data_IF_171822165974
#
_entry.id   IF_171822165974
#
_cell.length_a   1.000
_cell.length_b   1.000
_cell.length_c   1.000
_cell.angle_alpha   90.00
_cell.angle_beta   90.00
_cell.angle_gamma   90.00
#
_symmetry.space_group_name_H-M   'P 1'
#
loop_
_entity.id
_entity.type
_entity.pdbx_description
1 polymer ?
#
# COMPACT_ATOMS: atom_id res chain seq x y z
N UNK A 1 16.11 -16.29 -22.89
CA UNK A 1 16.96 -14.62 -22.22
C UNK A 1 16.11 -13.53 -21.69
N UNK A 2 14.69 -13.39 -22.88
CA UNK A 2 13.72 -12.35 -22.10
C UNK A 2 13.23 -12.44 -20.68
N UNK A 3 12.78 -13.81 -20.34
CA UNK A 3 12.21 -13.63 -18.79
C UNK A 3 13.07 -13.60 -18.04
N UNK A 4 14.26 -13.74 -17.87
CA UNK A 4 15.25 -13.26 -16.80
C UNK A 4 15.49 -11.99 -16.62
N UNK A 5 15.44 -11.22 -17.74
CA UNK A 5 15.56 -9.73 -17.29
C UNK A 5 14.29 -9.20 -16.63
N UNK A 6 13.47 -9.17 -17.10
CA UNK A 6 11.73 -9.17 -16.43
C UNK A 6 11.53 -9.15 -14.96
N UNK A 7 12.18 -10.76 -14.79
CA UNK A 7 11.63 -10.90 -13.41
C UNK A 7 13.17 -10.02 -12.51
N UNK A 8 14.21 -9.64 -13.00
CA UNK A 8 15.58 -9.01 -12.42
C UNK A 8 14.94 -7.52 -12.10
N UNK A 9 14.55 -6.61 -12.81
CA UNK A 9 13.45 -5.43 -13.11
C UNK A 9 12.67 -5.72 -11.96
N UNK A 10 11.63 -6.27 -12.11
CA UNK A 10 10.61 -6.36 -11.06
C UNK A 10 11.42 -6.68 -9.95
N UNK A 11 12.33 -7.67 -9.64
CA UNK A 11 12.56 -7.55 -8.06
C UNK A 11 13.65 -6.63 -7.06
N UNK A 12 14.56 -5.91 -8.22
CA UNK A 12 14.99 -4.10 -8.28
C UNK A 12 13.52 -3.04 -7.87
N UNK A 13 12.35 -3.34 -8.72
CA UNK A 13 11.11 -2.52 -8.24
C UNK A 13 10.56 -2.25 -7.06
N UNK A 14 10.43 -4.08 -6.87
CA UNK A 14 9.94 -4.12 -5.16
C UNK A 14 11.22 -3.41 -4.18
N UNK A 15 11.96 -4.25 -3.76
CA UNK A 15 12.92 -3.83 -3.25
C UNK A 15 13.39 -2.14 -3.03
N UNK A 16 13.37 -1.46 -4.23
CA UNK A 16 13.12 0.02 -4.29
C UNK A 16 11.94 0.59 -3.38
N UNK A 17 11.27 -0.14 -3.59
CA UNK A 17 9.71 0.31 -3.81
C UNK A 17 9.87 0.14 -2.10
N UNK A 18 10.12 -1.08 -1.30
CA UNK A 18 9.97 -1.23 0.29
C UNK A 18 11.08 -0.29 1.16
N UNK A 19 12.35 0.27 -0.11
CA UNK A 19 13.54 0.77 0.81
C UNK A 19 13.02 2.50 0.92
N UNK A 20 11.89 3.15 -0.22
CA UNK A 20 11.60 4.27 -0.14
C UNK A 20 10.39 4.64 1.20
N UNK A 21 9.32 3.64 1.76
CA UNK A 21 8.61 3.76 2.68
C UNK A 21 8.97 3.82 3.91
N UNK A 22 8.27 4.85 4.70
CA UNK A 22 8.14 5.45 5.96
C UNK A 22 7.88 4.03 7.02
N UNK A 23 8.38 3.99 7.75
CA UNK A 23 7.76 3.00 8.63
C UNK A 23 5.84 2.79 8.96
N UNK A 24 5.69 3.95 9.34
CA UNK A 24 3.74 4.03 8.70
C UNK A 24 3.64 3.42 7.77
N UNK A 25 4.26 3.87 6.76
CA UNK A 25 3.44 3.15 5.23
C UNK A 25 3.99 2.05 5.41
N UNK A 26 4.87 1.05 5.57
CA UNK A 26 5.32 -0.21 5.40
C UNK A 26 3.89 -0.93 6.49
N UNK A 27 3.62 -0.16 7.62
CA UNK A 27 2.77 -1.11 8.53
C UNK A 27 1.46 -0.71 7.90
N UNK A 28 1.22 0.22 7.27
CA UNK A 28 -0.27 0.15 6.44
C UNK A 28 -0.65 -0.86 5.23
N UNK A 29 1.10 -0.88 4.21
CA UNK A 29 1.04 -1.97 3.23
C UNK A 29 1.18 -3.32 3.26
N UNK A 30 1.05 -3.61 5.05
CA UNK A 30 1.45 -4.92 5.43
C UNK A 30 0.24 -5.40 5.66
N UNK A 31 -0.60 -4.42 6.13
CA UNK A 31 -1.93 -4.73 6.91
C UNK A 31 -2.48 -4.93 5.63
N UNK A 32 -2.79 -4.33 4.59
CA UNK A 32 -3.37 -4.33 3.42
C UNK A 32 -2.63 -5.50 2.55
N UNK A 33 -1.75 -6.05 2.78
CA UNK A 33 -1.15 -7.53 2.35
C UNK A 33 -1.75 -9.03 2.96
N UNK A 34 -2.27 -8.76 4.30
CA UNK A 34 -2.81 -9.49 5.12
C UNK A 34 -4.11 -9.57 4.77
N UNK A 35 -4.60 -8.80 4.05
CA UNK A 35 -6.37 -8.64 3.99
C UNK A 35 -6.56 -8.84 2.58
N UNK A 36 -5.98 -9.41 1.76
CA UNK A 36 -6.26 -9.52 0.03
C UNK A 36 -6.26 -8.42 -0.36
N UNK A 37 -4.77 -7.36 -0.11
CA UNK A 37 -4.73 -6.07 -0.75
C UNK A 37 -5.88 -4.92 -0.67
N UNK A 38 -6.82 -5.28 0.17
CA UNK A 38 -7.70 -4.27 0.18
C UNK A 38 -8.76 -4.03 1.69
N UNK A 39 -8.72 -2.97 2.02
CA UNK A 39 -9.33 -2.50 3.44
C UNK A 39 -10.09 -1.11 3.97
N UNK A 40 -11.06 -1.02 4.04
CA UNK A 40 -11.49 0.07 4.18
C UNK A 40 -10.59 1.14 5.52
N UNK A 41 -10.72 2.31 5.51
CA UNK A 41 -9.79 2.97 5.95
C UNK A 41 -9.62 3.17 7.54
N UNK A 42 -11.74 3.29 8.07
CA UNK A 42 -11.65 2.73 9.29
C UNK A 42 -11.33 1.91 10.08
N UNK A 43 -10.86 0.94 8.88
CA UNK A 43 -10.30 -0.80 9.68
C UNK A 43 -9.05 -0.35 9.86
N UNK A 44 -8.04 0.26 8.64
CA UNK A 44 -6.71 0.26 8.62
C UNK A 44 -6.50 1.20 9.78
N UNK A 45 -7.46 1.99 10.47
CA UNK A 45 -7.35 2.99 11.35
C UNK A 45 -7.11 1.78 12.91
N UNK A 46 -8.10 1.08 12.66
CA UNK A 46 -8.14 0.18 13.80
C UNK A 46 -7.27 -0.69 14.14
N UNK A 47 -6.61 -1.21 12.85
CA UNK A 47 -5.36 -2.51 12.83
C UNK A 47 -3.90 -1.45 13.00
N UNK A 48 -4.03 -0.66 12.20
CA UNK A 48 -2.36 0.34 12.36
C UNK A 48 -1.99 0.88 13.89
N UNK A 49 -3.49 0.97 14.54
CA UNK A 49 -3.36 1.85 15.99
C UNK A 49 -2.71 3.37 15.72
N UNK A 50 -2.95 3.57 14.51
CA UNK A 50 -2.18 5.34 13.99
C UNK A 50 -4.17 5.96 14.41
N UNK A 51 -3.78 7.28 14.30
CA UNK A 51 -5.07 8.58 14.70
C UNK A 51 -5.12 8.17 13.21
N UNK A 52 -6.50 8.70 12.74
CA UNK A 52 -7.71 9.66 11.50
C UNK A 52 -6.17 10.33 10.54
N UNK A 53 -5.91 11.16 11.54
CA UNK A 53 -5.16 12.17 10.60
C UNK A 53 -3.91 11.63 10.32
N UNK A 54 -3.33 10.82 11.25
CA UNK A 54 -1.77 9.84 10.63
C UNK A 54 -2.29 8.96 9.05
N UNK A 55 -3.20 8.33 9.76
CA UNK A 55 -3.79 7.43 8.39
C UNK A 55 -3.95 8.15 7.02
N UNK A 56 -4.72 9.32 7.28
CA UNK A 56 -5.10 9.98 6.36
C UNK A 56 -3.68 10.75 5.49
N UNK A 57 -2.97 10.87 6.01
CA UNK A 57 -1.54 11.40 5.37
C UNK A 57 -0.85 10.11 4.90
N UNK A 58 -0.85 9.05 5.60
CA UNK A 58 0.09 7.65 4.74
C UNK A 58 -0.72 7.79 3.90
N UNK A 59 -2.39 7.33 3.60
CA UNK A 59 -2.53 7.23 2.58
C UNK A 59 -2.44 8.00 1.23
N UNK A 60 -2.66 9.37 2.06
CA UNK A 60 -1.85 10.57 0.84
C UNK A 60 -0.52 10.29 -0.14
N UNK A 61 0.00 10.15 0.69
CA UNK A 61 1.90 9.50 0.03
C UNK A 61 1.73 8.24 -0.18
N UNK A 62 1.02 7.32 0.21
CA UNK A 62 1.51 6.10 -0.34
C UNK A 62 0.39 5.96 -1.69
N UNK A 63 -0.52 7.02 -2.24
CA UNK A 63 -1.90 7.15 -3.24
C UNK A 63 -0.74 8.18 -4.00
N UNK A 64 -0.01 9.01 -3.71
CA UNK A 64 0.59 9.92 -4.64
C UNK A 64 2.16 9.43 -4.82
N UNK A 65 2.25 8.14 -4.56
CA UNK A 65 3.56 7.28 -4.94
C UNK A 65 2.79 6.22 -5.76
N UNK A 66 1.59 6.42 -6.06
CA UNK A 66 1.10 5.28 -7.35
C UNK A 66 0.71 4.14 -6.85
N UNK A 67 1.09 3.57 -5.54
CA UNK A 67 0.96 2.63 -4.82
C UNK A 67 -0.71 1.87 -3.81
N UNK A 68 -1.16 2.32 -4.01
CA UNK A 68 -2.79 2.43 -3.32
C UNK A 68 -3.93 3.32 -4.20
N UNK A 69 -4.88 2.66 -4.30
CA UNK A 69 -6.15 3.59 -4.59
C UNK A 69 -7.07 3.78 -3.87
N UNK A 70 -8.04 4.83 -4.03
CA UNK A 70 -8.97 5.05 -2.96
C UNK A 70 -9.93 4.40 -3.87
N UNK A 71 -11.44 4.08 -3.29
CA UNK A 71 -12.88 4.05 -4.00
C UNK A 71 -14.01 4.40 -2.99
N UNK A 72 -14.76 5.57 -3.29
CA UNK A 72 -15.71 5.46 -2.33
C UNK A 72 -17.02 4.16 -1.95
N UNK A 73 -17.23 3.85 -0.52
CA UNK A 73 -17.71 2.43 -0.08
C UNK A 73 -18.44 3.10 0.99
N UNK A 74 -19.39 3.21 0.77
CA UNK A 74 -20.65 4.11 1.67
C UNK A 74 -19.99 5.29 2.14
N UNK A 75 -20.04 4.97 3.86
CA UNK A 75 -19.43 6.16 4.34
C UNK A 75 -18.01 6.50 4.94
N UNK A 76 -17.38 5.39 3.70
CA UNK A 76 -15.81 5.49 4.19
C UNK A 76 -15.23 5.31 2.67
N UNK A 77 -13.76 5.31 2.62
CA UNK A 77 -12.96 4.98 1.36
C UNK A 77 -12.54 3.45 1.47
N UNK A 78 -12.93 2.49 0.67
CA UNK A 78 -12.30 1.13 0.14
C UNK A 78 -10.43 1.33 -0.18
N UNK A 79 -9.55 1.13 0.51
CA UNK A 79 -8.68 1.36 0.42
C UNK A 79 -7.96 -0.10 -0.95
N UNK A 80 -7.15 -0.50 -1.73
CA UNK A 80 -6.20 -1.39 -2.57
C UNK A 80 -4.56 -0.90 -2.82
N UNK A 81 -4.63 -1.77 -2.82
CA UNK A 81 -3.10 -1.96 -3.19
C UNK A 81 -2.97 -2.16 -4.13
N UNK A 82 -2.21 -1.70 -4.96
CA UNK A 82 -1.88 -1.90 -6.28
C UNK A 82 -0.27 -3.34 -6.29
N UNK A 83 -1.00 -4.40 -6.70
CA UNK A 83 -0.18 -5.40 -6.79
C UNK A 83 1.05 -5.82 -7.87
N UNK A 84 0.99 -4.80 -8.67
CA UNK A 84 1.68 -4.68 -9.61
C UNK A 84 3.48 -4.42 -8.81
N UNK A 85 3.38 -3.66 -7.80
CA UNK A 85 4.28 -3.64 -6.90
C UNK A 85 5.14 -4.58 -5.95
N UNK A 86 4.07 -5.27 -5.63
CA UNK A 86 4.48 -6.20 -4.59
C UNK A 86 4.28 -7.89 -4.51
N UNK A 87 2.93 -8.65 -5.34
CA UNK A 87 3.47 -9.62 -6.00
C UNK A 87 4.58 -9.98 -7.30
#
# INVERSE_FOLDING_TARGET
MKITRKNEIKKIKQETTDYLLLPEEKKVIEILKKNDYSLPQNKITKETGLTKVQVHRVLKRLETKGLIEKYEYGLTNKIVLKKEFFD
#
